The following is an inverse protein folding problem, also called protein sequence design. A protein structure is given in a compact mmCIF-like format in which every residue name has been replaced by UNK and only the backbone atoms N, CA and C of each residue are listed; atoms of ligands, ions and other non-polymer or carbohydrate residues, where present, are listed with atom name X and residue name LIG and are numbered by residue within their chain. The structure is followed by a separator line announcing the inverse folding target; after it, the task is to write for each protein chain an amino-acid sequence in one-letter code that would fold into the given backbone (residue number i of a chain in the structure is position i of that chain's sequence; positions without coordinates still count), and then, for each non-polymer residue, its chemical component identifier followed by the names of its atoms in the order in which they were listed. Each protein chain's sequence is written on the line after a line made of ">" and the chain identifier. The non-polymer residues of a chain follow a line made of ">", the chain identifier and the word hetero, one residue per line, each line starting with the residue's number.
data_IF_151519233956
#
_entry.id   IF_151519233956
#
_cell.length_a   1.000
_cell.length_b   1.000
_cell.length_c   1.000
_cell.angle_alpha   90.00
_cell.angle_beta   90.00
_cell.angle_gamma   90.00
#
_symmetry.space_group_name_H-M   'P 1'
#
loop_
_entity.id
_entity.type
_entity.pdbx_description
1 polymer ?
#
# COMPACT_ATOMS: atom_id res chain seq x y z
N UNK A 1 10.90 -26.03 -1.67
CA UNK A 1 10.17 -24.92 -3.11
C UNK A 1 9.86 -24.03 -1.77
N UNK A 2 10.34 -23.02 -1.83
CA UNK A 2 9.68 -21.92 -1.90
C UNK A 2 8.42 -21.31 -2.30
N UNK A 3 7.72 -21.28 -1.70
CA UNK A 3 6.59 -20.30 -2.11
C UNK A 3 6.52 -18.84 -2.10
N UNK A 4 5.88 -18.28 -2.40
CA UNK A 4 6.39 -17.12 -2.67
C UNK A 4 4.68 -16.18 -2.71
N UNK A 5 4.79 -15.84 -1.92
CA UNK A 5 3.21 -14.54 -1.37
C UNK A 5 3.26 -13.62 -2.20
N UNK A 6 3.00 -13.11 -3.24
CA UNK A 6 3.01 -11.88 -3.89
C UNK A 6 1.82 -10.71 -3.66
N UNK A 7 1.89 -9.80 -3.15
CA UNK A 7 1.15 -8.92 -2.74
C UNK A 7 0.70 -7.89 -3.96
N UNK A 8 -0.54 -8.27 -5.19
CA UNK A 8 -0.11 -7.14 -5.98
C UNK A 8 -1.07 -8.23 -7.36
N UNK A 9 -1.39 -6.63 -7.68
CA UNK A 9 -2.44 -6.29 -8.90
C UNK A 9 -1.88 -7.26 -10.39
N UNK A 10 -2.45 -8.44 -10.39
CA UNK A 10 -2.32 -9.21 -11.64
C UNK A 10 -3.66 -10.17 -11.49
N UNK A 11 -3.96 -10.01 -13.02
CA UNK A 11 -5.47 -11.20 -13.32
C UNK A 11 -5.60 -12.05 -11.69
N UNK A 12 -4.33 -13.04 -11.84
CA UNK A 12 -4.22 -13.97 -11.05
C UNK A 12 -2.60 -13.67 -10.55
N UNK A 13 -2.33 -13.09 -9.72
CA UNK A 13 -0.96 -12.90 -8.73
C UNK A 13 0.24 -14.11 -8.87
N UNK A 14 1.16 -14.26 -10.03
CA UNK A 14 1.75 -15.21 -10.01
C UNK A 14 1.23 -16.11 -10.81
N UNK A 15 0.32 -16.28 -11.95
CA UNK A 15 -0.43 -17.51 -12.44
C UNK A 15 -1.12 -16.79 -13.29
N UNK A 16 -0.79 -15.57 -13.85
CA UNK A 16 -1.58 -15.47 -14.76
C UNK A 16 -0.51 -15.58 -16.61
N UNK A 17 -1.63 -16.47 -16.92
CA UNK A 17 -1.08 -17.00 -18.55
C UNK A 17 -1.25 -15.87 -19.61
N UNK A 18 -1.63 -14.49 -19.09
CA UNK A 18 -2.40 -13.46 -20.33
C UNK A 18 -1.12 -13.10 -20.72
N UNK A 19 -0.36 -12.39 -19.99
CA UNK A 19 1.05 -11.85 -20.03
C UNK A 19 2.14 -12.51 -21.05
N UNK A 20 2.28 -14.11 -20.52
CA UNK A 20 2.96 -14.64 -21.29
C UNK A 20 2.09 -15.38 -22.94
N UNK A 21 1.34 -15.20 -22.58
CA UNK A 21 0.58 -15.44 -24.05
C UNK A 21 0.87 -14.80 -25.06
N UNK A 22 0.05 -13.15 -24.76
CA UNK A 22 0.35 -11.95 -25.22
C UNK A 22 1.70 -11.28 -25.80
N UNK A 23 2.47 -11.20 -25.07
CA UNK A 23 3.93 -11.08 -24.97
C UNK A 23 4.95 -11.72 -24.98
N UNK A 24 4.84 -13.16 -24.46
CA UNK A 24 5.96 -14.16 -24.57
C UNK A 24 6.69 -13.51 -22.93
N UNK A 25 6.09 -12.77 -22.19
CA UNK A 25 6.70 -12.46 -20.67
C UNK A 25 5.89 -13.19 -19.65
N UNK A 26 6.37 -13.78 -18.78
CA UNK A 26 6.13 -14.76 -18.03
C UNK A 26 5.71 -13.89 -16.67
N UNK A 27 4.60 -14.76 -16.34
CA UNK A 27 4.62 -13.76 -15.00
C UNK A 27 4.90 -14.04 -13.96
N UNK A 28 5.09 -15.68 -13.56
CA UNK A 28 5.66 -16.45 -12.50
C UNK A 28 7.13 -16.11 -11.94
N UNK A 29 7.44 -15.36 -13.05
CA UNK A 29 8.93 -15.32 -12.62
C UNK A 29 9.36 -13.80 -13.17
N UNK A 30 8.55 -12.87 -12.40
CA UNK A 30 8.21 -11.02 -11.82
C UNK A 30 8.56 -10.71 -13.44
N UNK A 31 7.83 -11.09 -14.46
CA UNK A 31 8.20 -9.82 -16.09
C UNK A 31 6.73 -9.74 -16.60
N UNK A 32 5.85 -10.26 -15.67
CA UNK A 32 4.75 -9.47 -15.81
C UNK A 32 4.50 -8.37 -16.73
N UNK A 33 3.77 -8.00 -18.32
CA UNK A 33 3.57 -6.84 -18.54
C UNK A 33 2.07 -6.12 -18.64
N UNK A 34 1.60 -7.04 -17.63
CA UNK A 34 0.43 -6.43 -16.86
C UNK A 34 -1.04 -5.98 -17.91
N UNK A 35 -1.25 -7.15 -18.94
CA UNK A 35 -2.33 -7.11 -19.94
C UNK A 35 -3.43 -6.73 -19.17
N UNK A 36 -3.68 -7.11 -18.25
CA UNK A 36 -5.01 -6.86 -17.42
C UNK A 36 -5.00 -5.09 -17.26
N UNK A 37 -4.47 -4.26 -17.83
CA UNK A 37 -4.53 -2.50 -17.70
C UNK A 37 -4.06 -2.29 -19.35
N UNK A 38 -4.60 -3.13 -19.96
CA UNK A 38 -4.39 -2.78 -21.36
C UNK A 38 -5.76 -2.46 -21.76
N UNK A 39 -6.07 -1.33 -22.75
CA UNK A 39 -7.20 -1.06 -23.29
C UNK A 39 -7.61 -1.82 -24.35
N UNK A 40 -9.01 -2.63 -23.97
CA UNK A 40 -9.38 -3.82 -25.09
C UNK A 40 -10.48 -3.57 -25.21
N UNK A 41 -10.88 -3.91 -27.14
CA UNK A 41 -11.81 -3.89 -27.27
C UNK A 41 -12.48 -5.21 -27.82
N UNK A 42 -13.86 -5.30 -27.85
CA UNK A 42 -14.52 -6.63 -28.37
C UNK A 42 -14.81 -6.68 -29.72
N UNK A 43 -14.53 -7.67 -30.52
CA UNK A 43 -14.96 -8.08 -31.58
C UNK A 43 -15.92 -8.95 -31.97
N UNK A 44 -17.23 -9.08 -32.83
CA UNK A 44 -17.79 -10.17 -32.62
C UNK A 44 -17.67 -10.88 -33.87
N UNK A 45 -17.09 -12.09 -33.51
CA UNK A 45 -16.82 -13.24 -35.01
C UNK A 45 -17.70 -13.00 -36.00
N UNK A 46 -18.88 -12.92 -35.85
CA UNK A 46 -19.32 -12.49 -37.17
C UNK A 46 -19.42 -11.11 -37.97
N UNK A 47 -18.72 -10.42 -37.19
CA UNK A 47 -18.34 -8.87 -37.85
C UNK A 47 -16.99 -8.69 -37.65
N UNK A 48 -15.94 -9.35 -38.54
CA UNK A 48 -14.67 -9.34 -38.37
C UNK A 48 -14.50 -7.48 -38.62
N UNK A 49 -13.64 -7.09 -37.95
CA UNK A 49 -12.78 -5.42 -38.05
C UNK A 49 -13.59 -4.93 -37.74
N UNK A 50 -14.38 -4.87 -36.99
CA UNK A 50 -15.33 -3.84 -35.90
C UNK A 50 -14.81 -4.24 -34.71
N UNK A 51 -14.49 -3.21 -34.22
CA UNK A 51 -13.99 -2.94 -32.77
C UNK A 51 -14.92 -2.19 -31.79
N UNK A 52 -15.37 -2.90 -30.96
CA UNK A 52 -16.14 -2.55 -29.63
C UNK A 52 -15.41 -1.98 -28.68
N UNK A 53 -15.13 -0.68 -28.07
CA UNK A 53 -13.92 -0.74 -26.83
C UNK A 53 -15.36 -0.83 -26.19
N UNK A 54 -14.06 -1.28 -24.47
CA UNK A 54 -15.00 -1.58 -23.64
C UNK A 54 -14.57 -0.75 -22.87
N UNK A 55 -15.36 0.78 -22.48
CA UNK A 55 -15.11 1.45 -21.64
C UNK A 55 -15.26 1.51 -20.34
N UNK A 56 -14.58 1.96 -19.60
CA UNK A 56 -14.79 2.25 -18.19
C UNK A 56 -15.68 3.30 -18.03
N UNK A 57 -17.02 2.95 -17.32
CA UNK A 57 -17.33 4.05 -16.82
C UNK A 57 -17.70 4.00 -15.02
N UNK A 58 -18.20 5.08 -14.05
CA UNK A 58 -18.08 5.42 -12.85
C UNK A 58 -18.74 3.74 -12.47
N UNK A 59 -19.03 2.83 -12.93
CA UNK A 59 -20.03 1.59 -12.89
C UNK A 59 -18.58 0.58 -12.82
N UNK A 60 -17.79 0.60 -13.66
CA UNK A 60 -16.64 -0.04 -13.95
C UNK A 60 -16.96 -1.61 -14.71
N UNK A 61 -16.41 -1.65 -15.72
CA UNK A 61 -16.26 -2.95 -16.26
C UNK A 61 -15.50 -3.26 -17.38
N UNK A 62 -14.25 -3.91 -16.22
CA UNK A 62 -13.03 -4.55 -16.53
C UNK A 62 -13.44 -5.73 -16.44
N UNK A 63 -12.97 -6.63 -17.68
CA UNK A 63 -12.80 -7.75 -18.06
C UNK A 63 -12.05 -8.78 -17.25
N UNK A 64 -10.99 -8.42 -16.24
CA UNK A 64 -9.99 -8.81 -16.18
C UNK A 64 -9.68 -7.77 -14.74
N UNK A 65 -10.61 -7.56 -13.58
CA UNK A 65 -9.64 -6.68 -12.78
C UNK A 65 -9.76 -7.57 -11.85
N UNK A 66 -8.50 -7.95 -11.20
CA UNK A 66 -8.01 -8.78 -9.52
C UNK A 66 -8.26 -8.25 -8.80
N UNK A 67 -8.28 -8.87 -7.66
CA UNK A 67 -8.36 -8.56 -6.01
C UNK A 67 -6.65 -8.38 -5.83
N UNK A 68 -6.29 -7.53 -4.68
CA UNK A 68 -5.19 -7.38 -4.34
C UNK A 68 -4.87 -8.86 -3.67
N UNK A 69 -3.78 -9.80 -3.97
CA UNK A 69 -3.30 -10.64 -2.00
C UNK A 69 -3.02 -10.16 -1.05
N UNK A 70 -3.68 -10.77 -0.19
CA UNK A 70 -3.32 -10.43 1.45
C UNK A 70 -3.70 -11.64 2.03
N UNK A 71 -2.58 -11.94 2.47
CA UNK A 71 -2.47 -13.66 3.65
C UNK A 71 -2.26 -12.92 5.10
N UNK A 72 -2.27 -11.52 5.42
CA UNK A 72 -1.81 -11.62 6.83
C UNK A 72 -3.25 -12.10 7.97
N UNK A 73 -3.95 -12.27 7.40
CA UNK A 73 -4.96 -13.23 8.75
C UNK A 73 -4.61 -14.68 8.54
N UNK A 74 -3.32 -15.27 7.81
CA UNK A 74 -3.30 -16.27 7.45
C UNK A 74 -1.86 -16.97 7.81
N UNK A 75 -1.48 -15.92 8.68
CA UNK A 75 0.12 -16.24 8.70
C UNK A 75 0.50 -17.43 9.22
N UNK A 76 -0.51 -17.92 10.14
CA UNK A 76 -0.43 -19.80 10.83
C UNK A 76 -0.44 -20.70 10.09
N UNK A 77 -1.36 -20.40 9.15
CA UNK A 77 -1.89 -21.34 8.02
C UNK A 77 0.18 -21.65 7.23
N UNK A 78 0.63 -20.11 7.15
CA UNK A 78 1.95 -20.48 5.98
C UNK A 78 3.21 -20.94 6.52
N UNK A 79 3.15 -20.77 8.30
CA UNK A 79 4.27 -20.83 9.14
C UNK A 79 4.20 -22.84 9.18
N UNK A 80 3.12 -22.92 9.65
CA UNK A 80 2.41 -24.56 9.65
C UNK A 80 2.76 -25.25 8.52
N UNK A 81 3.08 -24.66 7.33
CA UNK A 81 3.09 -25.46 5.78
C UNK A 81 4.98 -25.60 5.63
N UNK A 82 5.43 -24.76 7.09
CA UNK A 82 7.31 -24.66 6.73
C UNK A 82 7.34 -23.68 5.40
N UNK A 83 7.14 -22.41 5.43
CA UNK A 83 7.42 -21.59 4.04
C UNK A 83 8.69 -21.16 4.81
N UNK A 84 9.90 -20.92 4.09
CA UNK A 84 11.11 -20.38 4.42
C UNK A 84 11.19 -18.76 4.04
N UNK A 85 10.34 -18.56 3.53
CA UNK A 85 10.20 -16.59 3.42
C UNK A 85 8.83 -16.40 2.39
N UNK A 86 8.40 -15.54 2.42
CA UNK A 86 7.34 -14.41 2.49
C UNK A 86 8.00 -13.21 0.86
N UNK A 87 7.32 -13.16 0.18
CA UNK A 87 8.15 -12.14 -0.81
C UNK A 87 6.31 -11.32 -1.19
N UNK A 88 6.70 -10.02 -1.05
CA UNK A 88 5.78 -8.76 -0.49
C UNK A 88 6.29 -8.08 -2.50
N UNK A 89 5.00 -8.30 -3.09
CA UNK A 89 5.34 -7.70 -4.33
C UNK A 89 4.62 -6.18 -4.06
N UNK A 90 5.84 -5.42 -4.19
CA UNK A 90 5.55 -3.53 -4.58
C UNK A 90 6.22 -2.79 -5.30
N UNK A 91 6.85 -3.53 -6.49
CA UNK A 91 7.20 -3.20 -7.69
C UNK A 91 6.51 -1.64 -8.23
N UNK A 92 5.65 -1.66 -8.65
CA UNK A 92 4.81 -0.91 -9.38
C UNK A 92 4.36 0.33 -8.13
N UNK A 93 4.66 0.27 -6.27
CA UNK A 93 3.81 0.52 -5.32
C UNK A 93 4.84 1.50 -4.92
N UNK A 94 4.45 2.50 -3.84
CA UNK A 94 5.24 3.63 -3.42
C UNK A 94 5.98 3.13 -2.26
N UNK A 95 7.11 3.81 -1.59
CA UNK A 95 7.96 3.77 -0.77
C UNK A 95 7.08 3.29 0.63
N UNK A 96 6.54 4.13 1.13
CA UNK A 96 5.11 3.46 1.87
C UNK A 96 4.72 2.30 1.90
N UNK A 97 4.29 2.24 0.61
CA UNK A 97 3.78 1.04 0.93
C UNK A 97 4.55 -0.17 1.03
N UNK A 98 5.85 -0.21 0.61
CA UNK A 98 6.46 -1.00 1.11
C UNK A 98 7.27 -1.34 2.48
N UNK A 99 7.53 0.25 3.02
CA UNK A 99 7.19 0.05 4.84
C UNK A 99 6.28 -0.52 5.16
N UNK A 100 5.14 0.17 5.45
CA UNK A 100 3.78 0.00 6.03
C UNK A 100 3.87 -1.51 5.99
N UNK A 101 3.50 -2.45 4.84
CA UNK A 101 3.11 -3.47 4.68
C UNK A 101 4.24 -4.76 5.31
N UNK A 102 5.42 -4.30 4.40
CA UNK A 102 6.76 -4.88 5.10
C UNK A 102 6.73 -4.95 6.80
N UNK A 103 6.89 -3.98 7.63
CA UNK A 103 6.19 -3.39 8.86
C UNK A 103 4.97 -4.28 9.71
N UNK A 104 4.02 -3.96 8.86
CA UNK A 104 2.65 -4.71 9.50
C UNK A 104 2.60 -6.67 9.40
N UNK A 105 3.65 -6.77 8.31
CA UNK A 105 3.81 -8.07 8.04
C UNK A 105 4.94 -9.06 9.25
N UNK A 106 6.08 -8.00 9.53
CA UNK A 106 6.84 -8.60 10.57
C UNK A 106 6.53 -8.17 11.88
N UNK A 107 5.50 -7.58 12.15
CA UNK A 107 4.86 -7.98 13.64
C UNK A 107 4.03 -8.99 13.61
N UNK A 108 3.11 -9.27 12.79
CA UNK A 108 2.24 -10.01 12.86
C UNK A 108 2.95 -11.41 12.66
N UNK A 109 3.65 -11.58 11.54
CA UNK A 109 4.92 -12.92 11.98
C UNK A 109 5.39 -13.63 13.05
N UNK A 110 5.98 -12.29 13.73
CA UNK A 110 6.66 -12.56 15.11
C UNK A 110 5.50 -12.41 16.30
N UNK A 111 4.20 -11.95 16.41
CA UNK A 111 2.88 -12.78 17.19
C UNK A 111 2.85 -13.61 16.55
N UNK A 112 2.50 -14.18 15.21
CA UNK A 112 2.11 -16.23 15.01
C UNK A 112 3.32 -16.72 15.20
N UNK A 113 4.48 -16.71 14.93
CA UNK A 113 5.47 -17.23 15.26
C UNK A 113 5.94 -17.41 16.69
N UNK A 114 5.46 -16.83 17.87
CA UNK A 114 5.27 -16.27 19.40
C UNK A 114 4.52 -17.26 19.66
N UNK A 115 3.27 -17.93 19.30
CA UNK A 115 2.19 -18.29 19.22
C UNK A 115 1.33 -17.24 19.85
N UNK A 116 1.18 -16.20 19.75
CA UNK A 116 0.54 -14.75 20.53
C UNK A 116 -0.36 -14.01 19.57
N UNK A 117 -1.13 -14.18 19.86
CA UNK A 117 -2.99 -13.40 18.75
C UNK A 117 -2.28 -12.25 18.15
N UNK A 118 -2.44 -12.26 16.87
CA UNK A 118 -1.89 -10.82 15.79
C UNK A 118 -2.52 -9.87 16.53
N UNK A 119 -1.75 -8.76 17.02
CA UNK A 119 -2.18 -7.59 17.39
C UNK A 119 -3.20 -6.63 16.01
N UNK A 120 -4.04 -6.47 16.07
CA UNK A 120 -5.10 -6.24 15.10
C UNK A 120 -4.62 -4.66 14.43
N UNK A 121 -4.07 -3.66 15.07
CA UNK A 121 -3.23 -2.40 15.09
C UNK A 121 -2.16 -2.94 13.75
N UNK A 122 -1.49 -3.74 13.64
CA UNK A 122 -0.41 -4.09 12.39
C UNK A 122 -1.08 -4.58 11.81
N UNK A 123 -1.76 -6.00 11.65
CA UNK A 123 -2.93 -6.38 10.93
C UNK A 123 -3.77 -5.38 10.09
N UNK A 124 -4.23 -4.47 10.70
CA UNK A 124 -5.48 -3.34 9.90
C UNK A 124 -3.93 -2.07 9.44
N UNK A 125 -2.87 -2.28 9.83
CA UNK A 125 -2.12 -1.18 8.95
C UNK A 125 -2.06 -1.83 7.17
N UNK A 126 -2.21 -2.84 6.69
CA UNK A 126 -2.22 -2.82 5.24
C UNK A 126 -3.50 -2.57 4.84
N UNK A 127 -4.29 -1.76 5.20
CA UNK A 127 -5.61 -0.67 4.84
C UNK A 127 -5.35 0.65 4.48
N UNK A 128 -4.50 0.87 5.19
CA UNK A 128 -3.37 1.86 4.85
C UNK A 128 -2.98 2.47 4.13
N UNK A 129 -2.83 1.38 3.25
CA UNK A 129 -1.46 1.94 1.91
C UNK A 129 -2.72 1.56 0.46
N UNK A 130 -1.67 1.65 -0.79
CA UNK A 130 -2.89 1.67 -1.56
C UNK A 130 -2.88 0.62 -2.13
N UNK A 131 -4.42 0.32 -2.00
CA UNK A 131 -4.71 -1.25 -2.49
C UNK A 131 -5.77 -1.42 -3.27
N UNK A 132 -6.42 -2.33 -3.82
CA UNK A 132 -7.30 -3.36 -4.00
C UNK A 132 -8.46 -3.85 -3.08
N UNK A 133 -9.47 -3.80 -3.39
CA UNK A 133 -9.99 -4.93 -1.96
C UNK A 133 -9.40 -6.02 -2.60
N UNK A 134 -9.19 -6.79 -1.12
CA UNK A 134 -8.17 -8.07 -0.44
C UNK A 134 -8.95 -9.34 -1.07
N UNK A 135 -8.31 -10.23 -1.23
CA UNK A 135 -8.48 -11.96 -1.76
C UNK A 135 -7.41 -12.37 -1.06
N UNK A 136 -7.65 -14.03 -0.80
CA UNK A 136 -6.66 -14.70 0.13
C UNK A 136 -5.69 -15.75 -1.57
N UNK A 137 -6.40 -14.68 -2.89
CA UNK A 137 -5.86 -15.91 -4.01
C UNK A 137 -6.47 -17.14 -3.95
N UNK A 138 -6.12 -17.90 -4.75
CA UNK A 138 -6.31 -19.53 -4.46
C UNK A 138 -5.95 -20.29 -3.32
N UNK A 139 -5.53 -19.52 -2.40
CA UNK A 139 -5.47 -20.67 -0.95
C UNK A 139 -6.83 -21.31 -0.30
N UNK A 140 -7.87 -20.69 -0.29
CA UNK A 140 -8.61 -20.61 0.25
C UNK A 140 -10.22 -20.79 -0.64
N UNK A 141 -9.59 -21.06 -1.63
CA UNK A 141 -10.65 -21.61 -3.04
C UNK A 141 -10.62 -20.55 -4.28
N UNK A 142 -12.07 -20.18 -4.48
CA UNK A 142 -11.53 -19.14 -5.95
C UNK A 142 -11.25 -17.41 -5.40
N UNK A 143 -10.26 -16.52 -5.59
CA UNK A 143 -10.94 -15.33 -5.07
C UNK A 143 -11.82 -14.32 -5.87
N UNK A 144 -12.26 -14.65 -6.50
CA UNK A 144 -13.63 -13.93 -7.75
C UNK A 144 -12.79 -13.01 -8.61
N UNK A 145 -13.47 -11.57 -8.88
CA UNK A 145 -12.78 -10.52 -9.46
C UNK A 145 -13.67 -9.50 -9.03
N UNK A 146 -13.45 -8.39 -9.10
CA UNK A 146 -13.87 -6.91 -8.60
C UNK A 146 -14.22 -6.56 -9.76
N UNK A 147 -15.65 -5.94 -9.72
CA UNK A 147 -16.22 -5.38 -11.27
C UNK A 147 -17.11 -4.69 -10.63
N UNK A 148 -16.54 -3.44 -9.58
CA UNK A 148 -16.97 -2.19 -9.25
C UNK A 148 -16.47 -1.17 -10.43
N UNK A 149 -15.41 -0.91 -9.91
CA UNK A 149 -14.51 -0.58 -10.41
C UNK A 149 -12.80 -0.95 -10.55
N UNK A 150 -11.90 0.18 -10.82
CA UNK A 150 -10.36 -0.68 -11.31
C UNK A 150 -10.08 0.49 -10.46
N UNK A 151 -10.22 1.13 -9.31
CA UNK A 151 -9.89 2.31 -8.48
C UNK A 151 -9.05 1.54 -7.35
N UNK A 152 -8.06 2.15 -7.24
CA UNK A 152 -6.99 1.87 -5.76
C UNK A 152 -8.10 2.78 -4.97
N UNK A 153 -8.00 1.93 -3.75
CA UNK A 153 -8.13 2.56 -1.92
C UNK A 153 -7.48 3.46 -1.68
N UNK A 154 -7.79 4.65 -1.39
CA UNK A 154 -6.28 5.52 -1.26
C UNK A 154 -7.27 6.72 0.15
N UNK A 155 -6.87 5.92 0.97
CA UNK A 155 -7.42 6.94 2.13
C UNK A 155 -6.55 7.88 2.57
N UNK A 156 -4.84 7.24 2.93
CA UNK A 156 -3.98 7.56 3.39
C UNK A 156 -2.65 8.49 3.09
N UNK A 157 -2.41 9.60 3.34
CA UNK A 157 -1.06 9.84 2.52
C UNK A 157 -0.35 10.31 3.16
N UNK A 158 0.95 10.03 2.92
CA UNK A 158 2.41 10.52 3.89
C UNK A 158 2.71 12.16 3.24
N UNK A 159 3.08 12.43 4.60
CA UNK A 159 2.78 14.14 4.63
C UNK A 159 4.67 14.83 4.89
N UNK A 160 5.24 14.39 5.69
CA UNK A 160 6.22 14.32 6.40
C UNK A 160 7.30 12.97 6.47
N UNK A 161 8.33 12.82 6.30
CA UNK A 161 9.55 12.23 6.99
C UNK A 161 10.28 12.74 8.76
N UNK A 162 10.22 11.88 9.76
CA UNK A 162 11.08 12.25 11.00
C UNK A 162 12.47 11.69 10.02
N UNK A 163 13.46 13.13 10.24
CA UNK A 163 14.54 12.86 9.95
C UNK A 163 15.81 12.81 11.41
N UNK A 164 14.87 13.50 12.08
CA UNK A 164 15.90 13.39 13.52
C UNK A 164 14.82 13.75 14.80
N UNK A 165 15.11 13.05 15.77
CA UNK A 165 14.28 13.28 17.06
C UNK A 165 15.06 13.50 18.42
N UNK A 166 15.07 13.99 19.14
CA UNK A 166 15.89 14.65 20.69
C UNK A 166 14.96 13.21 21.73
N UNK A 167 15.38 13.60 22.92
CA UNK A 167 14.96 12.43 23.77
C UNK A 167 13.67 13.74 24.53
N UNK A 168 13.68 14.96 23.98
CA UNK A 168 12.36 15.75 24.39
C UNK A 168 11.86 16.19 23.12
N UNK A 169 11.67 15.20 22.47
CA UNK A 169 10.63 15.33 21.45
C UNK A 169 10.87 15.96 20.58
N UNK A 170 11.70 17.13 20.10
CA UNK A 170 12.52 18.09 19.27
C UNK A 170 12.93 17.60 18.12
N UNK A 171 11.70 17.67 16.94
CA UNK A 171 11.66 16.54 15.76
C UNK A 171 12.22 17.66 15.03
N UNK A 172 13.05 17.00 13.88
CA UNK A 172 12.51 17.35 12.46
C UNK A 172 12.50 16.76 11.05
N UNK A 173 11.40 17.46 10.45
CA UNK A 173 10.72 16.59 9.31
C UNK A 173 11.62 16.99 8.24
N UNK A 174 11.15 16.23 7.30
CA UNK A 174 11.07 16.48 5.73
C UNK A 174 9.97 16.15 5.16
N UNK A 175 9.11 17.46 4.25
CA UNK A 175 8.07 17.55 3.69
C UNK A 175 8.01 16.77 2.85
N UNK A 176 6.70 15.62 2.47
CA UNK A 176 6.42 15.09 1.35
C UNK A 176 5.34 15.60 0.93
N UNK A 177 4.28 16.17 1.33
CA UNK A 177 3.37 16.59 0.66
C UNK A 177 2.22 17.96 1.86
N UNK A 178 1.51 18.07 1.67
CA UNK A 178 0.82 19.23 2.38
C UNK A 178 0.11 19.29 3.68
N UNK A 179 0.20 20.03 4.33
CA UNK A 179 -0.51 19.67 5.38
C UNK A 179 -0.16 20.90 6.36
N UNK A 180 -0.89 21.18 7.35
CA UNK A 180 -0.94 22.73 7.94
C UNK A 180 -0.49 22.65 10.10
N UNK A 181 -0.07 23.42 10.18
CA UNK A 181 -0.67 23.46 11.52
C UNK A 181 -1.65 23.33 12.47
N UNK A 182 -2.16 22.18 12.91
CA UNK A 182 -3.48 22.45 13.67
C UNK A 182 -3.94 21.01 13.05
N UNK A 183 -3.90 20.53 12.07
CA UNK A 183 -3.84 19.21 11.07
C UNK A 183 -3.85 18.32 12.26
N UNK A 184 -4.78 17.17 12.00
CA UNK A 184 -4.83 15.80 12.33
C UNK A 184 -3.52 14.90 11.72
N UNK A 185 -2.48 14.27 12.62
CA UNK A 185 -1.86 13.40 11.68
C UNK A 185 -1.23 12.30 12.44
N UNK A 186 -1.26 10.98 12.07
CA UNK A 186 -0.62 9.81 12.42
C UNK A 186 0.98 10.02 11.75
N UNK A 187 1.76 9.02 13.38
CA UNK A 187 2.35 8.94 13.59
C UNK A 187 3.07 7.29 13.10
N UNK A 188 3.93 6.91 12.95
CA UNK A 188 4.00 5.01 12.29
C UNK A 188 5.64 5.29 11.93
N UNK A 189 5.97 3.77 12.51
CA UNK A 189 7.56 3.49 12.15
C UNK A 189 7.68 1.96 12.69
N UNK A 190 9.18 1.48 12.38
CA UNK A 190 9.24 0.44 11.93
C UNK A 190 8.48 -0.95 13.38
N UNK A 191 9.31 -0.31 14.23
CA UNK A 191 8.86 -0.20 16.03
C UNK A 191 8.17 0.50 16.58
N UNK A 192 7.11 1.33 16.05
CA UNK A 192 6.94 2.55 16.78
C UNK A 192 5.07 2.12 16.80
N UNK A 193 4.56 1.82 17.77
CA UNK A 193 3.09 1.69 17.40
C UNK A 193 2.13 3.01 17.30
N UNK A 194 1.75 3.02 15.85
CA UNK A 194 1.13 4.06 15.39
C UNK A 194 0.18 4.96 16.10
N UNK A 195 0.24 6.19 16.18
CA UNK A 195 -0.87 6.98 17.44
C UNK A 195 -0.45 8.35 16.29
N UNK A 196 -1.69 9.16 17.18
CA UNK A 196 -2.17 10.11 16.47
C UNK A 196 -1.99 11.57 17.16
N UNK A 197 -1.86 12.70 16.36
CA UNK A 197 -1.26 14.11 17.29
C UNK A 197 -2.00 14.99 16.37
N UNK A 198 -2.25 16.55 16.76
CA UNK A 198 -2.63 17.52 16.33
C UNK A 198 -1.13 18.25 15.72
N UNK A 199 -0.58 18.58 14.61
CA UNK A 199 0.40 19.07 14.42
C UNK A 199 0.80 20.22 15.13
N UNK A 200 1.96 20.51 15.64
CA UNK A 200 2.07 21.77 16.34
C UNK A 200 2.48 23.94 15.74
N UNK A 201 2.88 24.00 16.57
CA UNK A 201 3.66 25.23 15.45
C UNK A 201 5.09 24.49 14.68
N UNK A 202 5.33 24.68 13.60
CA UNK A 202 6.39 24.41 12.42
C UNK A 202 7.19 25.70 12.83
N UNK A 203 8.44 25.56 12.46
CA UNK A 203 9.69 26.51 12.16
C UNK A 203 10.60 26.20 11.11
N UNK A 204 10.79 26.79 10.11
CA UNK A 204 12.30 26.51 9.22
C UNK A 204 13.17 26.52 9.90
N UNK A 205 13.85 26.13 9.14
CA UNK A 205 15.67 25.84 9.92
C UNK A 205 16.32 27.48 10.12
N UNK A 206 15.47 28.73 9.56
CA UNK A 206 15.93 29.91 9.98
C UNK A 206 15.54 30.24 11.32
N UNK A 207 14.34 29.74 11.50
CA UNK A 207 13.16 29.63 12.77
C UNK A 207 12.19 30.34 12.64
N UNK A 208 12.00 30.83 11.40
CA UNK A 208 10.40 31.24 11.21
C UNK A 208 9.71 30.29 11.05
N UNK A 209 8.30 30.98 11.52
CA UNK A 209 7.08 30.12 12.01
C UNK A 209 6.32 30.03 10.53
N UNK A 210 6.06 28.32 10.29
CA UNK A 210 5.45 28.39 8.64
C UNK A 210 4.18 27.50 9.24
N UNK A 211 2.98 28.17 8.96
CA UNK A 211 1.60 27.87 8.88
C UNK A 211 1.21 26.09 8.39
N UNK A 212 1.84 26.36 6.32
CA UNK A 212 1.61 25.82 5.77
C UNK A 212 2.83 25.60 4.99
N UNK A 213 3.69 24.94 4.97
CA UNK A 213 5.01 24.35 4.58
C UNK A 213 4.35 23.82 2.58
N UNK A 214 5.51 24.78 1.71
CA UNK A 214 4.86 24.52 0.16
C UNK A 214 6.36 24.24 -0.31
N UNK A 215 7.27 23.98 0.07
CA UNK A 215 8.61 23.33 -0.84
C UNK A 215 8.47 22.10 -0.48
N UNK A 216 8.65 21.10 -1.27
CA UNK A 216 9.13 19.62 -1.00
C UNK A 216 10.09 19.52 -0.45
N UNK A 217 10.21 18.54 0.14
CA UNK A 217 11.50 17.80 1.28
C UNK A 217 11.77 19.51 1.91
N UNK A 218 10.91 20.26 2.35
CA UNK A 218 11.57 21.57 3.09
C UNK A 218 11.92 21.01 4.80
N UNK A 219 13.15 21.21 5.11
CA UNK A 219 13.00 20.77 6.40
C UNK A 219 12.94 21.59 7.53
N UNK A 220 11.47 20.86 8.32
CA UNK A 220 11.09 21.96 9.42
C UNK A 220 11.01 20.87 10.78
N UNK A 221 11.15 21.99 11.92
CA UNK A 221 10.99 21.89 13.44
C UNK A 221 10.10 21.86 13.80
N UNK A 222 9.87 20.82 14.59
CA UNK A 222 8.23 21.15 15.70
C UNK A 222 8.83 19.83 16.49
N UNK A 223 7.92 19.60 17.89
CA UNK A 223 7.93 19.49 18.97
C UNK A 223 6.82 18.13 18.63
N UNK A 224 7.36 17.14 18.95
CA UNK A 224 6.33 15.77 18.96
C UNK A 224 5.77 15.56 20.75
N UNK A 225 4.67 14.95 20.88
CA UNK A 225 4.46 14.36 22.15
C UNK A 225 4.81 13.59 22.80
N UNK A 226 6.11 12.84 22.06
CA UNK A 226 6.88 11.59 22.34
C UNK A 226 8.07 11.92 21.80
N UNK A 227 9.56 11.31 22.17
CA UNK A 227 10.65 11.10 20.97
C UNK A 227 9.73 9.49 19.90
N UNK A 228 10.77 9.82 18.74
CA UNK A 228 10.29 8.83 17.99
C UNK A 228 11.62 8.65 17.45
N UNK A 229 11.75 7.35 16.44
CA UNK A 229 13.10 6.82 15.67
C UNK A 229 12.81 7.57 14.50
N UNK A 230 14.39 7.85 14.11
CA UNK A 230 14.49 8.32 12.58
C UNK A 230 13.78 7.59 11.84
N UNK A 231 12.85 8.23 10.62
CA UNK A 231 12.31 7.27 9.54
C UNK A 231 11.03 6.92 9.48
N UNK A 232 10.48 7.78 10.62
CA UNK A 232 9.18 7.66 11.34
C UNK A 232 8.43 8.57 10.31
N UNK A 233 6.94 7.84 9.81
CA UNK A 233 6.47 8.49 8.93
C UNK A 233 5.31 8.98 9.34
N UNK A 234 4.66 10.73 8.77
CA UNK A 234 3.96 11.19 9.28
C UNK A 234 3.26 10.94 8.27
N UNK A 235 1.59 10.64 8.59
CA UNK A 235 0.27 10.46 7.42
C UNK A 235 -0.60 11.08 8.00
N UNK A 236 -1.69 11.53 6.99
CA UNK A 236 -3.08 11.57 7.39
C UNK A 236 -3.93 11.06 6.55
N UNK A 237 -5.60 10.79 7.41
CA UNK A 237 -6.75 10.83 6.58
C UNK A 237 -6.92 11.19 5.28
N UNK A 238 -6.92 11.08 3.81
CA UNK A 238 -7.47 12.08 2.72
C UNK A 238 -9.01 11.81 2.66
N UNK A 239 -9.63 13.07 2.74
CA UNK A 239 -11.26 12.57 2.14
C UNK A 239 -10.95 12.23 0.71
N UNK A 240 -11.99 11.39 0.99
CA UNK A 240 -12.56 10.89 -0.39
C UNK A 240 -13.23 11.62 -1.59
N UNK A 241 -12.26 12.56 -1.95
CA UNK A 241 -13.34 13.39 -2.66
C UNK A 241 -14.44 12.51 -3.83
N UNK A 242 -15.61 12.87 -3.25
CA UNK A 242 -16.66 12.09 -4.91
C UNK A 242 -16.33 12.56 -5.63
N UNK A 243 -15.47 12.27 -6.90
CA UNK A 243 -15.48 12.55 -8.39
C UNK A 243 -16.17 11.62 -8.99
#
# INVERSE_FOLDING_TARGET
>A
RQRQMCIRDSSYSGRCLLSNYMTGRDASRGACAQPCRYHYALMEEKRPGEYFPIEEDEKGSYILNSRDMCMIDHLDDLLDVGLSSLKIEGRAKSAYYAAIVTGAYRHCLDDAAAGRPIDPVWRDEVEHVSHRPYATGFYYGYPGQYYENSRYIREWQVVALVTECDSDGNAVISLRNKFRTGDTVELVGPDLRPFSMTVPEMRDEAGTVIEEPRNPQMLLKLRLPRPVPPMTLVRHQVELSAK
#
